data_IF_946787384804
#
_entry.id   IF_946787384804
#
_cell.length_a   1.000
_cell.length_b   1.000
_cell.length_c   1.000
_cell.angle_alpha   90.00
_cell.angle_beta   90.00
_cell.angle_gamma   90.00
#
_symmetry.space_group_name_H-M   'P 1'
#
loop_
_entity.id
_entity.type
_entity.pdbx_description
1 polymer ?
#
# COMPACT_ATOMS: atom_id res chain seq x y z
N UNK A 1 52.49 -37.06 -17.04
CA UNK A 1 51.14 -36.90 -17.36
C UNK A 1 50.52 -38.36 -17.28
N UNK A 2 49.73 -38.33 -16.10
CA UNK A 2 49.04 -39.73 -15.61
C UNK A 2 48.40 -40.60 -16.86
N UNK A 3 48.96 -41.49 -16.60
CA UNK A 3 47.99 -42.83 -17.54
C UNK A 3 46.66 -42.60 -17.47
N UNK A 4 46.42 -42.89 -16.41
CA UNK A 4 44.63 -42.30 -15.59
C UNK A 4 43.89 -41.64 -16.84
N UNK A 5 44.33 -39.77 -16.66
CA UNK A 5 43.91 -38.73 -18.10
C UNK A 5 43.83 -39.86 -19.42
N UNK A 6 44.99 -39.94 -19.65
CA UNK A 6 44.85 -40.43 -21.18
C UNK A 6 43.98 -41.75 -21.51
N UNK A 7 43.83 -42.50 -20.06
CA UNK A 7 42.84 -43.33 -20.94
C UNK A 7 41.30 -42.96 -20.65
N UNK A 8 41.12 -42.27 -19.35
CA UNK A 8 39.89 -41.42 -19.39
C UNK A 8 39.10 -41.11 -20.80
N UNK A 9 40.51 -39.67 -21.30
CA UNK A 9 40.29 -39.33 -22.59
C UNK A 9 39.88 -40.04 -23.74
N UNK A 10 40.93 -41.32 -23.91
CA UNK A 10 40.15 -42.47 -24.77
C UNK A 10 39.32 -43.17 -24.99
N UNK A 11 38.52 -43.01 -23.47
CA UNK A 11 36.93 -43.72 -22.92
C UNK A 11 36.09 -42.69 -23.69
N UNK A 12 36.33 -41.46 -23.27
CA UNK A 12 35.28 -40.76 -23.52
C UNK A 12 35.32 -40.24 -24.97
N UNK A 13 35.94 -40.64 -25.66
CA UNK A 13 36.10 -40.41 -27.05
C UNK A 13 35.84 -41.70 -28.28
N UNK A 14 35.95 -42.65 -27.20
CA UNK A 14 35.19 -43.76 -27.77
C UNK A 14 34.07 -43.99 -27.86
N UNK A 15 33.43 -43.51 -26.94
CA UNK A 15 31.78 -43.38 -26.33
C UNK A 15 30.96 -42.31 -26.55
N UNK A 16 31.33 -41.20 -27.53
CA UNK A 16 31.19 -40.02 -28.06
C UNK A 16 29.74 -39.84 -27.74
N UNK A 17 28.84 -40.78 -28.06
CA UNK A 17 26.76 -40.36 -27.88
C UNK A 17 26.67 -40.84 -26.06
N UNK A 18 27.50 -41.36 -26.00
CA UNK A 18 27.26 -41.99 -23.85
C UNK A 18 27.26 -40.77 -23.19
N UNK A 19 28.40 -40.14 -23.58
CA UNK A 19 29.44 -38.94 -23.27
C UNK A 19 28.68 -38.03 -22.96
N UNK A 20 28.32 -37.56 -24.55
CA UNK A 20 27.20 -36.27 -24.69
C UNK A 20 26.15 -35.74 -24.24
N UNK A 21 25.35 -37.33 -24.08
CA UNK A 21 24.58 -37.58 -23.64
C UNK A 21 24.21 -36.92 -21.62
N UNK A 22 25.31 -37.89 -21.29
CA UNK A 22 25.81 -37.42 -19.52
C UNK A 22 25.89 -35.71 -19.33
N UNK A 23 26.54 -35.49 -20.19
CA UNK A 23 26.96 -34.14 -20.01
C UNK A 23 25.59 -33.27 -20.52
N UNK A 24 24.70 -33.63 -21.53
CA UNK A 24 23.60 -32.87 -21.72
C UNK A 24 22.53 -32.99 -20.45
N UNK A 25 22.33 -34.16 -19.42
CA UNK A 25 21.38 -34.30 -18.78
C UNK A 25 22.40 -33.55 -17.70
N UNK A 26 23.69 -33.20 -17.38
CA UNK A 26 24.36 -32.62 -15.78
C UNK A 26 23.71 -30.80 -16.43
N UNK A 27 24.37 -30.90 -17.74
CA UNK A 27 24.06 -29.26 -18.25
C UNK A 27 22.28 -28.95 -17.72
N UNK A 28 21.37 -29.70 -18.59
CA UNK A 28 19.88 -29.92 -18.12
C UNK A 28 19.48 -29.61 -17.02
N UNK A 29 20.14 -30.25 -15.76
CA UNK A 29 19.73 -30.68 -14.21
C UNK A 29 20.00 -29.28 -13.44
N UNK A 30 21.69 -28.55 -14.01
CA UNK A 30 21.76 -27.27 -13.64
C UNK A 30 21.17 -26.31 -13.64
N UNK A 31 20.95 -26.25 -15.22
CA UNK A 31 19.83 -25.48 -15.64
C UNK A 31 18.56 -25.10 -15.21
N UNK A 32 17.80 -26.49 -14.77
CA UNK A 32 16.72 -25.96 -14.06
C UNK A 32 16.65 -25.82 -12.51
N UNK A 33 17.65 -26.21 -12.08
CA UNK A 33 18.09 -25.82 -10.43
C UNK A 33 18.51 -24.13 -10.64
N UNK A 34 19.16 -23.61 -11.54
CA UNK A 34 19.02 -22.11 -11.04
C UNK A 34 18.00 -21.71 -11.92
N UNK A 35 16.85 -21.86 -12.70
CA UNK A 35 15.87 -21.51 -13.27
C UNK A 35 15.00 -21.51 -11.54
N UNK A 36 14.48 -22.56 -11.51
CA UNK A 36 13.98 -22.45 -10.14
C UNK A 36 14.38 -21.55 -9.03
N UNK A 37 15.52 -21.58 -8.55
CA UNK A 37 16.18 -20.81 -7.87
C UNK A 37 15.36 -19.29 -8.42
N UNK A 38 16.08 -18.91 -9.68
CA UNK A 38 15.40 -17.66 -9.84
C UNK A 38 13.83 -17.31 -9.97
N UNK A 39 13.35 -17.96 -10.22
CA UNK A 39 11.72 -17.88 -10.14
C UNK A 39 11.52 -17.88 -8.86
N UNK A 40 12.06 -18.69 -8.06
CA UNK A 40 11.74 -18.52 -6.31
C UNK A 40 12.02 -16.61 -5.65
N UNK A 41 13.43 -16.44 -6.68
CA UNK A 41 14.20 -15.50 -5.82
C UNK A 41 12.70 -14.06 -6.21
N UNK A 42 12.93 -14.11 -7.75
CA UNK A 42 12.06 -13.34 -8.31
C UNK A 42 10.69 -13.30 -7.78
N UNK A 43 9.66 -14.40 -7.32
CA UNK A 43 8.63 -14.36 -6.84
C UNK A 43 8.33 -13.61 -5.36
N UNK A 44 9.54 -13.89 -4.57
CA UNK A 44 9.64 -13.44 -3.39
C UNK A 44 9.68 -11.83 -3.32
N UNK A 45 10.40 -11.40 -4.22
CA UNK A 45 11.12 -10.35 -4.44
C UNK A 45 9.82 -9.20 -4.75
N UNK A 46 8.97 -9.51 -5.72
CA UNK A 46 7.94 -8.95 -6.13
C UNK A 46 6.48 -9.17 -5.57
N UNK A 47 6.98 -10.31 -4.43
CA UNK A 47 5.78 -9.97 -3.34
C UNK A 47 6.26 -8.86 -2.33
N UNK A 48 7.28 -8.85 -1.82
CA UNK A 48 7.39 -8.14 -0.74
C UNK A 48 7.22 -6.68 -1.24
N UNK A 49 7.34 -6.25 -2.62
CA UNK A 49 7.05 -5.07 -3.39
C UNK A 49 5.54 -4.58 -3.09
N UNK A 50 5.28 -5.88 -3.70
CA UNK A 50 3.81 -5.53 -3.96
C UNK A 50 2.67 -5.17 -2.41
N UNK A 51 3.91 -5.97 -1.60
CA UNK A 51 3.10 -5.74 0.12
C UNK A 51 3.10 -4.02 0.79
N UNK A 52 4.60 -3.40 0.35
CA UNK A 52 5.33 -2.60 0.64
C UNK A 52 4.04 -1.57 -0.08
N UNK A 53 4.40 -1.36 -1.18
CA UNK A 53 3.36 -0.58 -1.78
C UNK A 53 1.54 -0.72 -1.50
N UNK A 54 1.79 -1.73 -1.00
CA UNK A 54 -0.49 -1.85 -0.47
C UNK A 54 -0.56 -1.28 0.60
N UNK A 55 0.40 -2.06 1.96
CA UNK A 55 0.35 -1.65 2.91
C UNK A 55 1.18 -0.59 3.37
N UNK A 56 2.12 -0.39 3.20
CA UNK A 56 3.35 0.61 3.52
C UNK A 56 4.33 -0.47 4.40
N UNK A 57 5.32 0.20 4.59
CA UNK A 57 6.85 -0.03 4.57
C UNK A 57 7.09 -0.13 6.02
N UNK A 58 6.13 -1.02 7.08
CA UNK A 58 5.67 -1.48 8.09
C UNK A 58 5.91 -2.70 8.59
N UNK A 59 6.59 -2.84 10.09
CA UNK A 59 6.77 -4.28 10.30
C UNK A 59 5.45 -4.76 10.93
N UNK A 60 4.35 -4.20 11.80
CA UNK A 60 3.30 -4.27 12.06
C UNK A 60 2.38 -3.53 11.68
N UNK A 61 1.53 -3.93 11.36
CA UNK A 61 0.37 -2.93 11.02
C UNK A 61 -1.10 -3.63 11.85
N UNK A 62 -1.68 -2.32 13.27
CA UNK A 62 -2.89 -2.57 13.46
C UNK A 62 -4.02 -2.25 13.17
N UNK A 63 -5.06 -2.79 12.91
CA UNK A 63 -6.26 -1.79 11.92
C UNK A 63 -7.00 -1.89 13.49
N UNK A 64 -7.98 -1.03 13.38
CA UNK A 64 -9.40 -0.75 14.23
C UNK A 64 -8.92 -0.75 15.85
N UNK A 65 -8.19 0.88 15.75
CA UNK A 65 -7.85 0.58 17.35
C UNK A 65 -7.41 2.39 17.62
N UNK A 66 -7.82 2.47 19.28
CA UNK A 66 -7.88 3.68 19.49
C UNK A 66 -6.16 4.20 19.04
N UNK A 67 -6.01 5.83 18.71
CA UNK A 67 -4.77 6.29 19.26
C UNK A 67 -4.17 6.06 20.47
N UNK A 68 -4.61 6.34 21.29
CA UNK A 68 -4.62 5.98 22.96
C UNK A 68 -4.26 4.53 23.11
N UNK A 69 -4.36 3.35 22.43
CA UNK A 69 -4.10 2.14 22.89
C UNK A 69 -2.80 1.72 21.94
N UNK A 70 -2.62 2.39 20.57
CA UNK A 70 -1.76 2.23 20.04
C UNK A 70 -0.22 2.82 20.74
N UNK A 71 -0.59 4.40 21.20
CA UNK A 71 0.49 4.75 22.00
C UNK A 71 0.78 4.24 23.16
N UNK A 72 0.11 3.43 23.92
CA UNK A 72 0.11 2.90 25.12
C UNK A 72 0.99 1.24 24.86
N UNK A 73 0.56 0.54 23.51
CA UNK A 73 1.11 -0.50 23.23
C UNK A 73 2.49 0.03 22.18
N UNK A 74 2.75 1.03 22.24
CA UNK A 74 4.56 1.46 21.46
C UNK A 74 5.33 1.78 22.72
N UNK A 75 4.72 2.41 23.98
CA UNK A 75 5.51 2.07 25.49
C UNK A 75 6.13 1.31 25.97
N UNK A 76 5.19 0.31 25.80
CA UNK A 76 5.36 -1.10 26.36
C UNK A 76 6.38 -1.94 25.70
N UNK A 77 7.20 -1.36 24.36
CA UNK A 77 8.54 -2.09 23.84
C UNK A 77 9.68 -0.99 23.50
N UNK A 78 10.94 -1.08 23.85
CA UNK A 78 11.64 -0.07 23.85
C UNK A 78 12.20 -0.55 21.82
N UNK A 79 11.50 -1.28 21.46
CA UNK A 79 12.03 -1.93 20.21
C UNK A 79 11.44 -1.45 18.98
N UNK A 80 9.98 0.00 19.43
CA UNK A 80 9.20 0.59 18.31
C UNK A 80 10.33 1.45 17.92
N UNK A 81 10.73 1.99 17.00
CA UNK A 81 11.41 2.96 16.45
C UNK A 81 10.19 4.26 16.01
N UNK A 82 9.41 3.80 15.35
CA UNK A 82 8.61 4.77 15.22
C UNK A 82 6.77 4.35 14.75
N UNK A 83 6.09 5.04 15.31
CA UNK A 83 4.51 5.05 14.45
C UNK A 83 4.12 5.53 13.68
N UNK A 84 3.21 5.15 12.61
CA UNK A 84 2.81 5.68 12.04
C UNK A 84 1.34 6.00 12.27
N UNK A 85 0.18 6.45 11.96
CA UNK A 85 -1.06 6.86 12.49
C UNK A 85 -1.73 7.12 10.70
N UNK A 86 -2.62 6.06 10.40
CA UNK A 86 -3.79 6.71 9.64
C UNK A 86 -5.14 6.81 10.00
N UNK A 87 -5.91 7.63 9.49
CA UNK A 87 -7.46 7.45 10.15
C UNK A 87 -7.93 7.71 8.96
N UNK A 88 -9.27 7.22 8.69
CA UNK A 88 -10.48 7.39 7.66
C UNK A 88 -10.96 8.78 8.75
N UNK A 89 -11.03 10.03 7.61
CA UNK A 89 -11.89 11.42 8.54
C UNK A 89 -13.18 11.24 8.07
N UNK A 90 -13.62 10.73 7.01
CA UNK A 90 -15.12 10.32 6.47
C UNK A 90 -15.23 10.33 5.24
N UNK A 91 -16.49 10.13 4.83
CA UNK A 91 -16.68 10.05 3.50
C UNK A 91 -17.48 10.75 2.65
N UNK A 92 -17.33 12.02 1.56
CA UNK A 92 -17.98 12.62 1.10
C UNK A 92 -18.82 12.05 -0.11
N UNK A 93 -20.04 12.74 -0.48
CA UNK A 93 -20.67 12.63 -1.93
C UNK A 93 -20.38 13.74 -2.67
N UNK A 94 -20.00 12.74 -4.12
CA UNK A 94 -19.81 14.44 -4.81
C UNK A 94 -20.80 14.19 -5.92
N UNK A 95 -21.76 14.91 -5.35
CA UNK A 95 -22.90 14.59 -6.02
C UNK A 95 -23.23 15.54 -7.61
N UNK A 96 -21.88 16.13 -7.76
CA UNK A 96 -22.69 17.34 -9.24
C UNK A 96 -22.04 16.56 -10.39
N UNK A 97 -21.07 15.28 -10.40
CA UNK A 97 -20.36 14.90 -11.58
C UNK A 97 -20.11 13.42 -11.86
N UNK A 98 -20.64 12.60 -10.89
CA UNK A 98 -20.79 11.42 -10.78
C UNK A 98 -21.88 10.66 -11.51
N UNK A 99 -21.94 10.63 -12.24
CA UNK A 99 -23.13 9.45 -12.95
C UNK A 99 -23.26 8.01 -12.05
N UNK A 100 -22.21 7.70 -11.14
CA UNK A 100 -22.67 6.56 -10.20
C UNK A 100 -22.65 7.11 -8.87
N UNK A 101 -23.07 6.68 -7.81
CA UNK A 101 -23.16 6.53 -6.70
C UNK A 101 -21.62 6.43 -5.69
N UNK A 102 -20.82 6.79 -6.22
CA UNK A 102 -19.33 6.67 -5.78
C UNK A 102 -19.10 7.52 -4.94
N UNK A 103 -18.78 7.56 -3.48
CA UNK A 103 -18.30 8.08 -2.59
C UNK A 103 -16.66 8.85 -2.93
N UNK A 104 -16.52 9.93 -1.71
CA UNK A 104 -15.10 10.04 -1.68
C UNK A 104 -14.56 9.86 -0.28
N UNK A 105 -13.44 8.65 -0.17
CA UNK A 105 -13.25 8.50 1.30
C UNK A 105 -12.26 9.52 1.48
N UNK A 106 -11.90 9.80 2.91
CA UNK A 106 -10.70 10.55 2.96
C UNK A 106 -9.93 10.10 3.96
N UNK A 107 -8.77 9.37 3.87
CA UNK A 107 -7.96 9.00 4.71
C UNK A 107 -7.07 10.35 5.31
N UNK A 108 -6.88 10.80 6.34
CA UNK A 108 -5.63 11.42 6.98
C UNK A 108 -4.51 10.35 7.25
N UNK A 109 -3.22 10.65 7.27
CA UNK A 109 -2.39 10.28 7.79
C UNK A 109 -0.93 11.29 8.38
N UNK A 110 -0.35 10.60 9.29
CA UNK A 110 0.36 11.67 9.96
C UNK A 110 1.64 12.04 8.91
N UNK A 111 2.93 12.66 9.31
CA UNK A 111 3.84 12.77 8.52
C UNK A 111 4.43 11.46 8.27
N UNK A 112 4.87 10.32 9.79
CA UNK A 112 5.49 9.10 9.57
C UNK A 112 4.71 8.50 8.62
N UNK A 113 3.60 8.19 8.54
CA UNK A 113 2.79 7.39 7.51
C UNK A 113 2.59 7.89 6.23
N UNK A 114 2.83 9.24 5.97
CA UNK A 114 2.76 9.78 4.79
C UNK A 114 4.13 9.34 3.98
N UNK A 115 5.34 9.38 4.67
CA UNK A 115 6.86 8.98 4.46
C UNK A 115 7.16 7.54 4.30
N UNK A 116 6.25 6.85 5.02
CA UNK A 116 6.68 5.57 4.85
C UNK A 116 5.34 4.63 3.99
N UNK A 117 4.85 5.43 4.01
CA UNK A 117 3.65 4.55 2.59
C UNK A 117 4.18 4.87 1.44
N UNK A 118 4.36 4.03 0.35
CA UNK A 118 5.22 3.94 -1.04
C UNK A 118 3.82 4.63 -2.10
N UNK A 119 3.63 5.87 -1.31
CA UNK A 119 2.77 6.97 -1.96
C UNK A 119 3.25 6.86 -3.61
N UNK A 120 2.78 6.21 -4.62
CA UNK A 120 2.99 6.68 -6.26
C UNK A 120 2.72 8.35 -6.58
N UNK A 121 3.20 9.05 -6.13
CA UNK A 121 2.69 10.39 -6.61
C UNK A 121 3.43 10.64 -8.40
N UNK A 122 1.85 10.96 -8.97
CA UNK A 122 2.11 11.44 -10.59
C UNK A 122 2.57 12.75 -11.02
N UNK A 123 2.10 13.47 -10.02
CA UNK A 123 2.40 14.90 -10.36
C UNK A 123 2.13 15.78 -9.00
N UNK A 124 2.80 16.98 -8.69
CA UNK A 124 2.37 17.66 -7.34
C UNK A 124 3.47 17.36 -6.46
N UNK A 125 3.16 17.57 -5.50
CA UNK A 125 3.26 17.12 -3.94
C UNK A 125 2.33 16.44 -2.64
N UNK A 126 3.11 16.16 -1.89
CA UNK A 126 2.62 15.10 -0.92
C UNK A 126 1.58 16.92 -0.18
N UNK A 127 0.69 16.44 0.65
CA UNK A 127 -0.19 17.50 1.54
C UNK A 127 0.65 17.52 2.64
N UNK A 128 0.99 19.30 2.98
CA UNK A 128 1.43 19.45 4.28
C UNK A 128 0.43 20.10 5.57
N UNK A 129 -0.60 19.86 5.38
CA UNK A 129 -1.87 20.18 6.36
C UNK A 129 -3.21 19.93 5.81
N UNK A 130 -4.02 19.90 6.63
CA UNK A 130 -5.38 18.86 6.56
C UNK A 130 -6.32 19.71 5.63
N UNK A 131 -5.50 21.02 5.34
CA UNK A 131 -6.97 21.24 3.98
C UNK A 131 -6.22 21.02 2.45
N UNK A 132 -5.06 20.52 2.79
CA UNK A 132 -4.39 20.11 1.08
C UNK A 132 -4.73 18.39 1.57
N UNK A 133 -5.05 18.06 -0.08
CA UNK A 133 -5.51 16.56 -0.40
C UNK A 133 -4.95 16.11 -1.44
N UNK A 134 -4.61 15.07 -1.67
CA UNK A 134 -4.19 13.70 -2.95
C UNK A 134 -5.58 13.59 -3.39
N UNK A 135 -5.54 13.36 -4.52
CA UNK A 135 -6.34 12.86 -4.99
C UNK A 135 -6.10 11.93 -6.43
N UNK A 136 -6.50 10.63 -6.64
CA UNK A 136 -6.26 9.19 -7.51
C UNK A 136 -6.45 9.70 -9.00
N UNK A 137 -5.66 9.19 -9.86
CA UNK A 137 -5.80 9.45 -11.47
C UNK A 137 -7.46 8.95 -11.86
N UNK A 138 -7.61 7.72 -11.31
CA UNK A 138 -9.02 6.85 -11.03
C UNK A 138 -10.09 7.90 -10.81
N UNK A 139 -10.09 8.64 -9.58
CA UNK A 139 -11.26 9.60 -9.54
C UNK A 139 -11.01 10.88 -10.33
N UNK A 140 -9.93 11.50 -10.69
CA UNK A 140 -10.15 12.26 -12.02
C UNK A 140 -10.26 11.89 -13.37
N UNK A 141 -9.92 10.03 -13.36
CA UNK A 141 -10.72 9.88 -14.92
C UNK A 141 -11.94 9.66 -15.11
N UNK A 142 -12.82 9.68 -13.89
CA UNK A 142 -14.18 9.37 -13.48
C UNK A 142 -15.16 10.67 -13.80
N UNK A 143 -14.18 11.66 -13.38
CA UNK A 143 -14.76 12.87 -13.69
C UNK A 143 -15.08 13.86 -14.89
N UNK A 144 -16.51 14.55 -15.11
CA UNK A 144 -16.37 14.97 -16.19
C UNK A 144 -16.24 16.90 -16.85
N UNK A 145 -15.29 17.22 -15.50
CA UNK A 145 -14.07 18.05 -15.58
C UNK A 145 -12.96 17.85 -15.09
N UNK A 146 -11.98 17.48 -15.33
CA UNK A 146 -10.44 17.22 -14.59
C UNK A 146 -10.49 18.13 -13.82
N UNK A 147 -9.86 17.34 -12.17
CA UNK A 147 -9.87 18.43 -11.47
C UNK A 147 -8.04 18.30 -11.60
N UNK A 148 -7.57 19.22 -11.41
CA UNK A 148 -6.36 19.94 -11.84
C UNK A 148 -5.25 20.11 -10.03
N UNK A 149 -3.97 20.44 -10.48
CA UNK A 149 -3.22 20.51 -8.97
C UNK A 149 -3.17 22.07 -8.80
N UNK A 150 -4.04 22.68 -7.66
CA UNK A 150 -4.16 23.98 -7.68
C UNK A 150 -5.75 24.13 -7.25
N UNK A 151 -6.33 23.88 -7.77
CA UNK A 151 -7.90 23.14 -7.37
C UNK A 151 -8.66 23.33 -6.42
N UNK A 152 -9.73 24.08 -5.75
CA UNK A 152 -10.27 23.74 -4.45
C UNK A 152 -11.45 23.02 -4.49
N UNK A 153 -11.47 21.73 -3.55
CA UNK A 153 -12.31 21.05 -4.41
C UNK A 153 -13.37 21.02 -2.51
N UNK A 154 -14.45 21.51 -2.35
CA UNK A 154 -15.50 21.67 -1.60
C UNK A 154 -16.47 20.33 -1.58
N UNK A 155 -16.16 19.78 0.13
CA UNK A 155 -16.86 18.40 -0.46
C UNK A 155 -17.28 18.36 1.22
N UNK A 156 -18.88 18.26 1.01
CA UNK A 156 -20.02 17.89 2.35
C UNK A 156 -19.24 16.53 2.60
N UNK A 157 -18.30 16.24 4.11
CA UNK A 157 -17.36 15.03 4.37
C UNK A 157 -18.48 14.86 5.73
N UNK A 158 -19.28 13.36 5.53
CA UNK A 158 -19.56 13.07 6.80
C UNK A 158 -19.06 12.36 7.39
N UNK A 159 -17.95 12.51 8.64
CA UNK A 159 -17.47 12.49 9.56
C UNK A 159 -18.31 10.87 10.43
N UNK A 160 -17.35 10.10 10.48
CA UNK A 160 -17.14 8.70 11.48
C UNK A 160 -16.76 8.92 12.99
N UNK A 161 -17.56 8.73 14.14
CA UNK A 161 -16.43 8.43 14.98
C UNK A 161 -16.42 6.55 15.88
N UNK A 162 -15.85 6.31 16.06
CA UNK A 162 -15.68 5.21 16.80
C UNK A 162 -16.52 5.12 18.37
N UNK A 163 -17.32 4.38 18.40
CA UNK A 163 -18.10 4.24 19.68
C UNK A 163 -17.56 2.58 19.93
N UNK A 164 -17.12 2.76 21.55
CA UNK A 164 -16.76 1.30 21.76
C UNK A 164 -17.87 0.88 22.88
N UNK A 165 -18.15 -0.19 22.93
CA UNK A 165 -19.28 -0.86 23.48
C UNK A 165 -18.59 -0.92 25.38
N UNK A 166 -19.33 -0.39 26.16
CA UNK A 166 -19.01 -0.65 27.52
C UNK A 166 -18.12 -2.29 28.13
N UNK A 167 -19.15 -3.08 26.97
CA UNK A 167 -18.06 -4.16 27.49
C UNK A 167 -16.63 -4.71 26.70
N UNK A 168 -16.37 -3.45 25.69
CA UNK A 168 -15.17 -3.65 24.97
C UNK A 168 -14.94 -4.49 23.90
N UNK A 169 -16.34 -5.23 23.75
CA UNK A 169 -16.08 -6.03 22.33
C UNK A 169 -16.88 -6.27 21.31
N UNK A 170 -17.52 -5.09 20.73
CA UNK A 170 -17.77 -3.91 20.21
C UNK A 170 -17.29 -2.77 19.42
N UNK A 171 -16.83 -2.70 18.48
CA UNK A 171 -16.49 -1.43 17.71
C UNK A 171 -17.25 -0.69 16.54
N UNK A 172 -18.43 0.11 16.82
CA UNK A 172 -18.93 0.11 15.70
C UNK A 172 -18.63 2.18 15.23
N UNK A 173 -18.26 2.54 13.69
CA UNK A 173 -18.26 3.16 13.31
C UNK A 173 -19.95 3.99 13.28
N UNK A 174 -20.48 5.33 13.93
CA UNK A 174 -21.32 6.14 13.78
C UNK A 174 -20.85 7.09 13.11
N UNK A 175 -21.95 8.09 12.15
CA UNK A 175 -21.93 9.47 11.77
C UNK A 175 -21.67 10.32 13.20
N UNK A 176 -21.14 11.35 12.70
CA UNK A 176 -20.66 12.09 13.37
C UNK A 176 -20.65 13.75 13.26
N UNK A 177 -21.86 13.69 11.63
CA UNK A 177 -22.70 14.88 11.38
C UNK A 177 -21.74 15.21 9.77
N UNK A 178 -22.38 16.07 9.46
CA UNK A 178 -21.68 16.63 8.20
C UNK A 178 -21.22 18.24 8.45
N UNK A 179 -19.66 18.46 7.93
CA UNK A 179 -19.02 18.99 7.67
C UNK A 179 -18.35 19.32 6.30
N UNK A 180 -18.96 20.79 5.79
CA UNK A 180 -18.40 21.54 4.69
C UNK A 180 -17.00 21.71 4.52
N UNK A 181 -16.01 21.20 4.20
CA UNK A 181 -14.47 21.53 3.79
C UNK A 181 -14.45 21.46 2.95
N UNK A 182 -13.22 22.58 2.66
CA UNK A 182 -12.90 23.00 1.34
C UNK A 182 -11.26 22.55 1.44
N UNK A 183 -10.91 21.87 0.44
CA UNK A 183 -9.27 21.22 0.20
C UNK A 183 -8.59 21.77 -0.96
N UNK A 184 -7.60 21.86 -1.11
CA UNK A 184 -6.39 22.16 -2.70
C UNK A 184 -5.89 21.09 -3.04
N UNK A 185 -6.13 21.02 -3.93
CA UNK A 185 -5.50 19.50 -4.28
C UNK A 185 -4.01 19.68 -4.56
N UNK A 186 -3.32 19.03 -4.29
CA UNK A 186 -1.79 19.50 -4.33
C UNK A 186 -0.79 18.31 -5.21
N UNK A 187 -1.57 16.86 -5.08
CA UNK A 187 -1.14 16.36 -6.18
C UNK A 187 -1.76 15.16 -6.26
N UNK A 188 -1.41 14.23 -7.74
CA UNK A 188 -2.21 13.65 -8.12
C UNK A 188 -1.21 11.90 -8.35
N UNK A 189 -2.10 11.07 -7.44
CA UNK A 189 -1.52 9.67 -7.10
C UNK A 189 -2.07 8.90 -8.15
N UNK A 190 -1.57 7.51 -8.17
CA UNK A 190 -1.43 6.55 -9.03
C UNK A 190 -3.07 5.68 -8.00
N UNK A 191 -4.15 4.92 -8.78
CA UNK A 191 -4.72 4.58 -8.09
C UNK A 191 -4.50 3.62 -6.79
N UNK A 192 -4.75 3.53 -5.81
CA UNK A 192 -4.44 2.17 -4.43
C UNK A 192 -5.42 1.42 -4.77
N UNK A 193 -4.63 0.24 -3.98
CA UNK A 193 -5.23 -1.20 -3.94
C UNK A 193 -6.55 -1.15 -3.43
N UNK A 194 -6.41 -0.28 -2.23
CA UNK A 194 -8.18 0.36 -1.42
C UNK A 194 -8.83 0.60 -2.29
N UNK A 195 -8.80 1.46 -3.07
CA UNK A 195 -9.71 1.85 -3.81
C UNK A 195 -10.01 1.30 -4.91
N UNK A 196 -9.00 0.23 -5.69
CA UNK A 196 -9.29 -0.56 -6.85
C UNK A 196 -10.06 -1.89 -5.99
N UNK A 197 -9.71 -2.17 -4.92
CA UNK A 197 -10.27 -3.16 -4.22
C UNK A 197 -12.19 -2.46 -3.47
N UNK A 198 -12.29 -1.19 -3.32
CA UNK A 198 -13.75 -0.71 -3.09
C UNK A 198 -14.84 -0.41 -4.32
N UNK A 199 -15.59 -1.35 -4.22
CA UNK A 199 -16.52 -1.23 -5.81
C UNK A 199 -17.09 0.08 -5.70
N UNK A 200 -17.13 1.01 -4.62
CA UNK A 200 -18.26 2.10 -5.05
C UNK A 200 -16.91 3.22 -4.34
N UNK A 201 -16.48 3.60 -4.07
CA UNK A 201 -15.71 4.81 -3.46
C UNK A 201 -14.66 5.10 -4.04
N UNK A 202 -14.10 6.03 -4.26
CA UNK A 202 -12.58 7.21 -4.82
C UNK A 202 -11.97 7.81 -3.66
N UNK A 203 -11.12 7.22 -3.28
CA UNK A 203 -9.72 7.15 -1.75
C UNK A 203 -9.03 8.61 -2.41
N UNK A 204 -9.26 9.68 -1.43
CA UNK A 204 -8.63 10.98 -1.13
C UNK A 204 -7.56 10.99 0.03
N UNK A 205 -6.28 11.29 -0.20
CA UNK A 205 -5.38 11.40 0.70
C UNK A 205 -4.99 12.53 1.50
N UNK A 206 -5.16 12.89 2.81
CA UNK A 206 -4.58 14.76 3.52
C UNK A 206 -3.82 14.27 4.92
N UNK A 207 -3.00 15.30 5.12
CA UNK A 207 -2.01 15.41 6.35
C UNK A 207 -3.20 15.57 7.63
N UNK A 208 -2.69 14.57 8.70
CA UNK A 208 -3.37 14.98 9.70
C UNK A 208 -2.35 15.77 10.78
N UNK A 209 -2.87 16.89 11.11
CA UNK A 209 -2.44 17.72 12.22
C UNK A 209 -2.30 17.41 13.76
N UNK A 210 -3.61 16.89 13.78
CA UNK A 210 -3.83 16.78 15.58
C UNK A 210 -4.28 15.43 15.17
N UNK A 211 -4.44 14.21 16.14
CA UNK A 211 -4.94 13.35 16.57
C UNK A 211 -6.35 13.75 17.45
N UNK A 212 -7.51 13.51 16.70
CA UNK A 212 -8.53 13.39 17.31
C UNK A 212 -9.23 12.16 18.63
N UNK A 213 -8.90 12.09 19.91
CA UNK A 213 -8.77 11.19 20.37
C UNK A 213 -9.89 10.04 20.30
N UNK A 214 -10.49 9.98 19.42
CA UNK A 214 -11.82 9.12 19.22
C UNK A 214 -12.10 8.77 17.93
N UNK A 215 -11.27 8.45 16.75
CA UNK A 215 -11.57 8.36 15.39
C UNK A 215 -11.23 6.60 15.71
N UNK A 216 -11.44 6.10 14.93
CA UNK A 216 -10.72 4.53 14.26
C UNK A 216 -9.07 5.09 13.55
N UNK A 217 -8.26 4.40 13.93
CA UNK A 217 -6.80 4.49 13.43
C UNK A 217 -6.57 3.20 12.99
N UNK A 218 -5.60 3.14 12.15
CA UNK A 218 -4.85 2.48 11.45
C UNK A 218 -3.28 2.78 11.92
N UNK A 219 -2.72 1.58 12.93
CA UNK A 219 -1.47 1.96 13.03
C UNK A 219 -0.12 0.87 12.66
#
# INVERSE_FOLDING_TARGET
MNILRILAWKNLKRNKKRTIATIIGIVVSVALISFILTLIYSFKYSMLETTKRNVGNYHIHIDQTTTQKAIEFAKMTDKIERIGISQTIGAANYESQLNTKNGIIIDGYDEVSLTNRDINLIEGRLPQNEKEILVSNYLINNLDEPIKIGDQLTLDVEKVKLIISNDGMQESLEPDGIERVTYTVTGIIQQTRKEANTSNAYIATTKLEQMTEVRPCEV
#
